data_IF_636950917748
#
_entry.id   IF_636950917748
#
_cell.length_a   1.000
_cell.length_b   1.000
_cell.length_c   1.000
_cell.angle_alpha   90.00
_cell.angle_beta   90.00
_cell.angle_gamma   90.00
#
_symmetry.space_group_name_H-M   'P 1'
#
loop_
_entity.id
_entity.type
_entity.pdbx_description
1 polymer ?
#
# COMPACT_ATOMS: atom_id res chain seq x y z
N UNK A 1 -24.56 16.25 -34.25
CA UNK A 1 -24.93 15.60 -33.23
C UNK A 1 -23.50 15.41 -32.99
N UNK A 2 -23.06 16.13 -32.06
CA UNK A 2 -21.63 15.60 -30.88
C UNK A 2 -21.32 14.69 -30.15
N UNK A 3 -21.29 13.44 -29.97
CA UNK A 3 -21.31 12.53 -29.16
C UNK A 3 -21.27 12.49 -28.04
N UNK A 4 -21.57 12.51 -26.67
CA UNK A 4 -21.45 13.23 -25.74
C UNK A 4 -20.77 12.05 -24.70
N UNK A 5 -19.58 11.73 -24.99
CA UNK A 5 -18.93 10.53 -24.20
C UNK A 5 -17.41 11.55 -23.32
N UNK A 6 -17.73 12.65 -23.23
CA UNK A 6 -16.41 13.61 -22.69
C UNK A 6 -16.27 12.92 -21.26
N UNK A 7 -15.25 12.23 -21.37
CA UNK A 7 -14.50 11.99 -19.78
C UNK A 7 -14.05 13.25 -19.68
N UNK A 8 -14.52 13.03 -18.60
CA UNK A 8 -13.97 14.58 -17.89
C UNK A 8 -12.98 14.78 -17.70
N UNK A 9 -12.13 13.60 -17.26
CA UNK A 9 -11.16 12.90 -17.12
C UNK A 9 -10.38 11.98 -17.35
N UNK A 10 -8.97 11.93 -17.22
CA UNK A 10 -8.44 10.92 -17.90
C UNK A 10 -8.77 9.83 -16.64
N UNK A 11 -9.39 8.38 -16.80
CA UNK A 11 -9.59 7.23 -15.91
C UNK A 11 -8.91 7.44 -14.45
N UNK A 12 -7.70 7.47 -14.92
CA UNK A 12 -6.30 7.32 -13.56
C UNK A 12 -6.85 8.70 -12.95
N UNK A 13 -7.16 9.52 -12.94
CA UNK A 13 -6.89 11.15 -12.39
C UNK A 13 -7.53 11.00 -10.83
N UNK A 14 -8.93 9.82 -10.74
CA UNK A 14 -9.82 10.16 -10.09
C UNK A 14 -8.91 10.00 -8.62
N UNK A 15 -7.98 9.06 -8.82
CA UNK A 15 -7.25 8.86 -7.62
C UNK A 15 -6.14 9.70 -6.71
N UNK A 16 -6.01 10.70 -8.07
CA UNK A 16 -5.06 12.22 -7.89
C UNK A 16 -6.24 13.17 -7.48
N UNK A 17 -7.37 13.22 -7.48
CA UNK A 17 -8.18 14.56 -7.63
C UNK A 17 -9.17 14.24 -6.00
N UNK A 18 -9.28 12.76 -5.85
CA UNK A 18 -9.96 12.73 -4.80
C UNK A 18 -9.04 11.30 -3.34
N UNK A 19 -8.15 12.15 -2.80
CA UNK A 19 -8.02 11.29 -1.82
C UNK A 19 -8.33 10.74 -0.76
N UNK A 20 -8.01 9.37 -0.72
CA UNK A 20 -8.83 9.25 0.46
C UNK A 20 -7.69 9.31 1.90
N UNK A 21 -8.44 9.25 3.35
CA UNK A 21 -7.42 9.91 4.86
C UNK A 21 -7.76 7.89 4.67
N UNK A 22 -6.59 7.67 5.50
CA UNK A 22 -6.58 6.10 5.97
C UNK A 22 -5.44 6.45 7.55
N UNK A 23 -6.54 5.82 8.40
CA UNK A 23 -5.84 6.23 9.72
C UNK A 23 -4.94 4.73 10.48
N UNK A 24 -4.08 5.08 10.87
CA UNK A 24 -3.24 3.71 11.32
C UNK A 24 -2.91 4.27 12.85
N UNK A 25 -2.93 3.24 13.53
CA UNK A 25 -2.25 3.42 14.92
C UNK A 25 -0.27 3.09 14.75
N UNK A 26 0.53 3.97 15.43
CA UNK A 26 2.10 4.20 15.52
C UNK A 26 2.52 2.70 16.04
N UNK A 27 3.34 1.94 15.44
CA UNK A 27 3.34 0.81 16.57
C UNK A 27 4.25 1.39 17.45
N UNK A 28 5.40 2.13 17.40
CA UNK A 28 6.24 3.14 18.23
C UNK A 28 5.54 3.37 19.57
N UNK A 29 4.37 4.35 19.52
CA UNK A 29 4.10 5.19 20.34
C UNK A 29 2.41 5.49 20.29
N UNK A 30 1.76 4.68 19.76
CA UNK A 30 0.07 4.41 19.94
C UNK A 30 -0.52 5.47 19.75
N UNK A 31 0.60 6.54 19.06
CA UNK A 31 -0.18 7.89 18.36
C UNK A 31 -1.33 7.52 17.13
N UNK A 32 -2.19 8.65 16.49
CA UNK A 32 -2.58 8.19 15.32
C UNK A 32 -1.91 8.41 14.18
N UNK A 33 -1.67 7.94 13.34
CA UNK A 33 -1.22 8.96 11.84
C UNK A 33 -1.68 8.59 10.65
N UNK A 34 -2.17 9.64 10.28
CA UNK A 34 -2.60 9.90 8.86
C UNK A 34 -2.10 9.58 7.88
N UNK A 35 -2.82 9.02 6.64
CA UNK A 35 -2.27 8.99 4.97
C UNK A 35 -3.08 9.33 3.99
N UNK A 36 -2.53 9.95 3.23
CA UNK A 36 -3.43 10.48 2.24
C UNK A 36 -3.10 9.00 1.28
N UNK A 37 -4.68 8.55 0.38
CA UNK A 37 -3.86 7.44 -0.36
C UNK A 37 -3.07 7.35 -1.48
N UNK A 38 -2.80 7.99 -1.94
CA UNK A 38 -1.53 8.65 -2.47
C UNK A 38 -0.34 8.62 -2.20
N UNK A 39 -0.33 8.99 -0.91
CA UNK A 39 1.33 8.49 -0.32
C UNK A 39 1.71 7.14 -0.01
N UNK A 40 2.97 7.54 0.30
CA UNK A 40 3.45 5.67 0.73
C UNK A 40 4.19 5.94 2.05
N UNK A 41 4.40 6.74 2.51
CA UNK A 41 4.95 7.29 3.89
C UNK A 41 4.45 8.55 4.36
N UNK A 42 4.37 8.52 6.28
CA UNK A 42 3.93 10.02 6.54
C UNK A 42 4.52 9.34 7.92
N UNK A 43 5.15 10.86 8.86
CA UNK A 43 5.63 10.88 9.77
C UNK A 43 4.69 11.11 10.87
N UNK A 44 4.51 10.00 11.78
CA UNK A 44 3.94 9.86 13.40
C UNK A 44 4.12 11.33 13.96
N UNK A 45 2.68 12.46 14.66
CA UNK A 45 2.83 13.28 14.84
C UNK A 45 3.43 13.33 16.32
N UNK A 46 3.28 12.78 16.82
CA UNK A 46 3.51 12.11 18.43
C UNK A 46 5.00 11.91 18.52
N UNK A 47 5.75 11.22 18.28
CA UNK A 47 6.79 10.30 18.20
C UNK A 47 8.20 10.84 17.40
N UNK A 48 7.48 11.08 15.91
CA UNK A 48 8.66 11.61 14.75
C UNK A 48 9.09 10.30 13.52
N UNK A 49 8.56 9.06 14.15
CA UNK A 49 8.90 7.88 13.23
C UNK A 49 8.31 8.11 11.98
N UNK A 50 9.27 7.74 11.29
CA UNK A 50 8.26 7.77 9.59
C UNK A 50 7.65 6.00 9.78
N UNK A 51 6.38 6.19 9.26
CA UNK A 51 5.42 5.23 8.61
C UNK A 51 5.55 4.92 7.17
N UNK A 52 5.96 3.83 6.75
CA UNK A 52 5.52 3.43 5.51
C UNK A 52 3.88 2.47 5.07
N UNK A 53 3.23 2.85 4.06
CA UNK A 53 2.14 2.52 3.60
C UNK A 53 2.43 0.47 3.93
N UNK A 54 1.34 -0.40 3.94
CA UNK A 54 1.45 -1.69 4.48
C UNK A 54 2.12 -1.87 2.67
N UNK A 55 2.97 -3.46 2.48
CA UNK A 55 3.06 -3.52 1.57
C UNK A 55 2.17 -4.41 0.70
N UNK A 56 2.44 -3.09 -0.70
CA UNK A 56 1.61 -3.20 -1.48
C UNK A 56 1.52 -4.14 -2.38
N UNK A 57 0.41 -4.77 -3.48
CA UNK A 57 0.90 -5.80 -4.29
C UNK A 57 1.71 -4.81 -5.30
N UNK A 58 1.81 -3.99 -5.76
CA UNK A 58 2.49 -3.19 -6.34
C UNK A 58 4.41 -3.56 -6.00
N UNK A 59 4.47 -2.95 -4.82
CA UNK A 59 5.82 -3.40 -4.42
C UNK A 59 6.13 -4.86 -4.68
N UNK A 60 5.51 -6.06 -4.13
CA UNK A 60 5.56 -7.55 -4.02
C UNK A 60 5.87 -7.56 -5.39
N UNK A 61 5.40 -7.16 -6.64
CA UNK A 61 5.88 -7.62 -8.00
C UNK A 61 7.02 -7.27 -8.60
N UNK A 62 7.95 -6.25 -8.14
CA UNK A 62 8.65 -5.76 -8.88
C UNK A 62 10.06 -5.99 -7.85
N UNK A 63 9.87 -6.08 -6.19
CA UNK A 63 10.97 -5.72 -5.48
C UNK A 63 11.35 -7.39 -5.51
N UNK A 64 12.78 -7.36 -5.26
CA UNK A 64 13.53 -8.92 -5.41
C UNK A 64 13.19 -9.44 -3.92
N UNK A 65 13.59 -8.77 -2.63
CA UNK A 65 13.08 -9.10 -1.17
C UNK A 65 11.78 -8.99 -0.57
N UNK A 66 10.68 -9.59 -1.91
CA UNK A 66 9.62 -9.15 -1.48
C UNK A 66 9.04 -10.52 -0.78
N UNK A 67 9.82 -12.31 -0.69
CA UNK A 67 9.59 -13.18 0.02
C UNK A 67 9.86 -12.87 1.36
N UNK A 68 11.16 -12.47 1.76
CA UNK A 68 11.76 -11.97 2.75
C UNK A 68 11.00 -10.71 3.77
N UNK A 69 10.54 -9.61 3.02
CA UNK A 69 9.85 -9.05 3.31
C UNK A 69 8.36 -9.15 3.65
N UNK A 70 7.59 -9.79 2.91
CA UNK A 70 6.55 -10.94 3.53
C UNK A 70 6.42 -11.53 4.93
N UNK A 71 7.89 -12.93 5.03
CA UNK A 71 7.86 -13.25 5.55
C UNK A 71 8.03 -12.21 7.15
N UNK A 72 9.11 -11.41 7.33
CA UNK A 72 9.12 -10.62 8.07
C UNK A 72 8.07 -10.04 8.43
N UNK A 73 7.00 -9.28 7.78
CA UNK A 73 5.75 -8.97 8.56
C UNK A 73 5.10 -9.66 8.95
N UNK A 74 5.26 -11.09 8.70
CA UNK A 74 4.33 -12.28 9.34
C UNK A 74 4.94 -12.70 10.78
N UNK A 75 6.34 -12.90 10.60
CA UNK A 75 6.41 -13.29 12.04
C UNK A 75 6.42 -12.07 13.19
N UNK A 76 6.66 -10.91 12.67
CA UNK A 76 6.56 -9.43 13.52
C UNK A 76 4.61 -9.13 13.75
N UNK A 77 3.69 -10.19 13.23
CA UNK A 77 2.71 -10.01 13.39
C UNK A 77 1.92 -8.62 12.37
N UNK A 78 2.85 -8.14 11.70
CA UNK A 78 2.26 -6.35 11.31
C UNK A 78 1.37 -6.66 10.07
N UNK A 79 0.96 -7.91 9.68
CA UNK A 79 -0.19 -8.39 8.29
C UNK A 79 -0.29 -9.50 9.10
N UNK A 80 -2.37 -9.91 8.75
CA UNK A 80 -2.50 -10.87 8.94
C UNK A 80 -2.16 -12.06 8.39
N UNK A 81 -2.57 -13.07 8.29
CA UNK A 81 -2.05 -14.34 8.08
C UNK A 81 -2.70 -14.50 6.24
N UNK A 82 -3.91 -14.14 6.52
CA UNK A 82 -4.34 -14.05 4.89
C UNK A 82 -4.38 -13.19 4.41
N UNK A 83 -3.46 -12.27 4.53
CA UNK A 83 -2.79 -11.01 3.93
C UNK A 83 -1.54 -11.29 3.44
N UNK A 84 -0.67 -12.00 4.54
CA UNK A 84 0.54 -12.71 4.16
C UNK A 84 0.65 -13.82 3.17
N UNK A 85 -0.61 -14.93 3.25
CA UNK A 85 -0.59 -15.45 2.12
C UNK A 85 -0.94 -15.10 0.43
N UNK A 86 -2.23 -14.12 0.55
CA UNK A 86 -2.48 -13.36 -1.00
C UNK A 86 -1.34 -12.74 -0.93
N UNK A 87 -0.29 -11.86 -0.62
CA UNK A 87 1.03 -11.13 -0.95
C UNK A 87 1.83 -12.48 -1.46
N UNK A 88 1.96 -13.59 -0.74
CA UNK A 88 2.86 -14.64 -1.43
C UNK A 88 2.05 -15.45 -2.84
N UNK A 89 1.08 -15.20 -2.93
CA UNK A 89 0.81 -15.52 -3.99
C UNK A 89 0.81 -14.48 -5.30
N UNK A 90 0.86 -13.78 -5.30
CA UNK A 90 1.40 -12.24 -6.06
C UNK A 90 2.67 -12.49 -6.38
N UNK A 91 3.74 -13.04 -5.26
CA UNK A 91 4.99 -12.77 -5.64
C UNK A 91 5.35 -14.17 -6.11
N UNK A 92 5.08 -15.13 -5.95
CA UNK A 92 4.84 -15.96 -7.00
C UNK A 92 5.13 -16.16 -8.37
N UNK A 93 3.34 -15.37 -8.79
CA UNK A 93 3.19 -15.35 -9.69
C UNK A 93 3.71 -13.95 -11.16
N UNK A 94 4.20 -13.64 -9.99
CA UNK A 94 5.30 -12.12 -10.62
C UNK A 94 6.93 -13.00 -11.48
N UNK A 95 7.28 -13.76 -10.76
CA UNK A 95 8.44 -14.89 -10.74
C UNK A 95 8.37 -16.09 -11.91
N UNK A 96 7.00 -16.07 -11.80
CA UNK A 96 7.02 -17.29 -12.94
C UNK A 96 6.18 -17.16 -14.30
N UNK A 97 6.09 -15.52 -14.40
CA UNK A 97 6.05 -14.98 -15.92
C UNK A 97 7.52 -15.13 -16.88
N UNK A 98 7.60 -15.32 -17.59
CA UNK A 98 9.35 -15.29 -18.03
C UNK A 98 9.25 -13.54 -18.72
#
# INVERSE_FOLDING_TARGET
MVNQNLMKHCPGIKTLTEPKIIIRTCPACGGEVEFFSDETEAQCPECGRTLHIEASPSCVVWCQYAFQCISDLKERKLISPSRAEQLEKIAKKAREKP
#
